data_IF_388011279688
#
_entry.id   IF_388011279688
#
_cell.length_a   1.000
_cell.length_b   1.000
_cell.length_c   1.000
_cell.angle_alpha   90.00
_cell.angle_beta   90.00
_cell.angle_gamma   90.00
#
_symmetry.space_group_name_H-M   'P 1'
#
loop_
_entity.id
_entity.type
_entity.pdbx_description
1 polymer ?
#
# COMPACT_ATOMS: atom_id res chain seq x y z
N UNK A 1 -6.51 19.47 -1.44
CA UNK A 1 -5.37 19.00 -2.46
C UNK A 1 -4.77 17.66 -1.93
N UNK A 2 -4.92 17.17 -0.65
CA UNK A 2 -4.24 15.96 -0.28
C UNK A 2 -5.05 14.99 -0.88
N UNK A 3 -6.48 15.58 -1.09
CA UNK A 3 -7.29 14.37 -1.28
C UNK A 3 -7.05 13.82 -2.78
N UNK A 4 -6.76 14.57 -3.72
CA UNK A 4 -7.09 14.26 -4.80
C UNK A 4 -5.78 13.47 -5.66
N UNK A 5 -4.05 14.05 -5.18
CA UNK A 5 -3.28 12.99 -4.62
C UNK A 5 -3.51 11.81 -4.62
N UNK A 6 -4.53 11.47 -2.90
CA UNK A 6 -4.44 10.20 -2.41
C UNK A 6 -5.15 9.67 -3.21
N UNK A 7 -6.24 9.92 -4.52
CA UNK A 7 -7.07 9.73 -5.08
C UNK A 7 -6.35 8.90 -6.24
N UNK A 8 -5.95 9.82 -6.71
CA UNK A 8 -4.87 9.43 -8.20
C UNK A 8 -3.85 8.02 -8.02
N UNK A 9 -3.36 8.52 -6.63
CA UNK A 9 -2.19 7.29 -6.24
C UNK A 9 -3.09 5.95 -6.39
N UNK A 10 -4.63 6.17 -5.67
CA UNK A 10 -5.35 4.89 -5.55
C UNK A 10 -5.63 4.34 -6.89
N UNK A 11 -6.25 5.10 -7.83
CA UNK A 11 -6.50 4.83 -9.24
C UNK A 11 -5.76 4.14 -9.90
N UNK A 12 -3.86 4.95 -9.71
CA UNK A 12 -3.02 4.15 -10.64
C UNK A 12 -2.62 2.94 -9.98
N UNK A 13 -2.63 2.82 -8.55
CA UNK A 13 -2.08 1.42 -7.95
C UNK A 13 -2.63 0.19 -8.66
N UNK A 14 -4.29 0.80 -8.45
CA UNK A 14 -5.28 -0.53 -8.68
C UNK A 14 -4.96 -0.81 -10.05
N UNK A 15 -4.75 -0.08 -11.08
CA UNK A 15 -4.82 -0.37 -12.42
C UNK A 15 -3.62 -1.20 -12.52
N UNK A 16 -2.08 -0.44 -11.93
CA UNK A 16 -1.34 -1.26 -12.00
C UNK A 16 -1.39 -2.42 -11.45
N UNK A 17 -1.97 -2.95 -10.50
CA UNK A 17 -2.23 -4.22 -10.01
C UNK A 17 -3.03 -5.10 -11.16
N UNK A 18 -4.13 -4.66 -11.15
CA UNK A 18 -4.94 -5.01 -11.98
C UNK A 18 -5.00 -5.34 -13.58
N UNK A 19 -4.14 -4.56 -14.40
CA UNK A 19 -4.22 -4.51 -15.73
C UNK A 19 -3.09 -5.86 -16.53
N UNK A 20 -3.23 -6.30 -17.49
CA UNK A 20 -2.25 -7.11 -17.87
C UNK A 20 -0.67 -6.49 -17.78
N UNK A 21 0.24 -6.87 -17.61
CA UNK A 21 1.13 -6.65 -17.73
C UNK A 21 2.29 -7.52 -18.29
N UNK A 22 3.52 -6.59 -19.22
CA UNK A 22 4.79 -7.55 -20.29
C UNK A 22 5.19 -8.73 -19.53
N UNK A 23 5.18 -9.44 -20.35
CA UNK A 23 5.75 -10.94 -19.60
C UNK A 23 7.24 -10.79 -19.12
N UNK A 24 7.67 -11.19 -18.08
CA UNK A 24 9.22 -11.22 -17.22
C UNK A 24 9.63 -12.69 -17.20
N UNK A 25 10.99 -13.18 -16.81
CA UNK A 25 10.86 -14.70 -16.45
C UNK A 25 10.28 -14.70 -14.89
N UNK A 26 10.09 -15.70 -14.61
CA UNK A 26 9.13 -16.13 -13.11
C UNK A 26 10.11 -15.69 -12.22
N UNK A 27 11.52 -15.97 -12.13
CA UNK A 27 12.07 -15.64 -11.00
C UNK A 27 12.36 -14.18 -10.55
N UNK A 28 12.67 -13.23 -11.69
CA UNK A 28 12.50 -11.93 -11.49
C UNK A 28 11.10 -11.54 -10.92
N UNK A 29 10.38 -12.00 -11.82
CA UNK A 29 9.16 -11.49 -11.29
C UNK A 29 8.16 -11.48 -10.57
N UNK A 30 8.83 -13.13 -9.56
CA UNK A 30 8.10 -13.22 -8.58
C UNK A 30 9.05 -11.80 -7.09
N UNK A 31 10.29 -11.44 -7.14
CA UNK A 31 10.86 -10.34 -6.35
C UNK A 31 10.74 -9.13 -6.78
N UNK A 32 10.72 -8.99 -7.96
CA UNK A 32 9.68 -7.24 -8.32
C UNK A 32 8.59 -7.05 -7.63
N UNK A 33 7.48 -7.87 -7.80
CA UNK A 33 6.36 -8.28 -7.59
C UNK A 33 6.25 -7.79 -6.25
N UNK A 34 7.32 -8.55 -5.72
CA UNK A 34 6.79 -8.42 -3.94
C UNK A 34 7.53 -6.77 -3.49
N UNK A 35 8.56 -6.66 -4.13
CA UNK A 35 8.87 -5.38 -3.99
C UNK A 35 8.24 -3.91 -4.46
N UNK A 36 7.28 -4.07 -5.05
CA UNK A 36 6.22 -3.40 -6.04
C UNK A 36 5.36 -3.20 -4.65
N UNK A 37 4.65 -4.20 -4.33
CA UNK A 37 3.72 -4.33 -3.28
C UNK A 37 4.15 -3.63 -2.01
N UNK A 38 5.53 -3.84 -1.71
CA UNK A 38 6.11 -3.26 -0.41
C UNK A 38 6.04 -1.93 -0.89
N UNK A 39 6.89 -1.17 -1.88
CA UNK A 39 7.09 -0.11 -2.27
C UNK A 39 5.86 0.78 -1.72
N UNK A 40 4.28 0.06 -2.67
CA UNK A 40 3.24 0.91 -3.24
C UNK A 40 2.63 0.95 -1.90
N UNK A 41 2.41 -0.24 -1.23
CA UNK A 41 1.85 -0.53 0.15
C UNK A 41 2.16 0.97 1.44
N UNK A 42 3.64 1.05 1.24
CA UNK A 42 4.53 1.78 2.24
C UNK A 42 3.62 3.23 1.45
N UNK A 43 3.94 3.74 0.32
CA UNK A 43 3.24 5.28 -0.55
C UNK A 43 1.71 5.18 -0.16
N UNK A 44 1.05 4.26 0.16
CA UNK A 44 -0.30 3.95 0.27
C UNK A 44 -0.90 4.53 2.12
N UNK A 45 0.32 4.11 2.89
CA UNK A 45 -0.05 3.94 4.40
C UNK A 45 0.48 5.95 3.93
N UNK A 46 1.26 6.02 3.74
CA UNK A 46 1.73 7.61 3.89
C UNK A 46 0.70 8.73 3.16
N UNK A 47 -0.02 8.45 2.57
CA UNK A 47 -0.48 8.92 1.60
C UNK A 47 -2.19 8.84 2.29
N UNK A 48 -2.93 7.82 2.92
CA UNK A 48 -3.89 7.54 3.59
C UNK A 48 -3.68 8.43 5.04
N UNK A 49 -2.43 8.32 5.56
CA UNK A 49 -2.00 9.00 6.70
C UNK A 49 -2.66 10.43 6.61
N UNK A 50 -2.23 10.97 5.50
CA UNK A 50 -1.51 12.20 5.54
C UNK A 50 -3.29 13.15 5.16
N UNK A 51 -4.07 12.32 4.24
CA UNK A 51 -5.13 12.73 3.70
C UNK A 51 -6.70 12.65 4.94
N UNK A 52 -6.43 11.79 5.54
CA UNK A 52 -7.22 11.67 6.82
C UNK A 52 -6.98 12.28 8.35
N UNK A 53 -5.35 11.88 8.49
CA UNK A 53 -4.85 12.42 9.94
C UNK A 53 -5.55 10.71 10.63
N UNK A 54 -5.34 10.12 10.39
CA UNK A 54 -6.39 8.92 11.27
C UNK A 54 -5.09 8.08 11.99
N UNK A 55 -5.62 7.43 13.16
CA UNK A 55 -4.92 7.01 13.80
C UNK A 55 -3.96 5.41 13.40
N UNK A 56 -2.55 5.66 13.76
CA UNK A 56 -1.62 4.24 12.83
C UNK A 56 -2.76 3.06 13.09
N UNK A 57 -3.68 2.35 13.80
CA UNK A 57 -3.95 1.33 13.88
C UNK A 57 -4.96 1.02 12.57
N UNK A 58 -5.81 2.41 12.13
CA UNK A 58 -6.71 2.30 11.24
C UNK A 58 -6.33 2.56 9.67
N UNK A 59 -4.84 3.57 9.88
CA UNK A 59 -4.30 3.34 8.79
C UNK A 59 -3.75 2.08 8.27
N UNK A 60 -3.28 1.37 9.05
CA UNK A 60 -2.48 -0.01 9.25
C UNK A 60 -4.01 -1.03 8.91
N UNK A 61 -5.18 -0.78 9.13
CA UNK A 61 -5.83 -1.92 9.04
C UNK A 61 -6.67 -1.87 7.45
N UNK A 62 -7.04 -0.40 7.23
CA UNK A 62 -7.45 0.14 5.90
C UNK A 62 -6.11 -0.29 4.98
N UNK A 63 -4.88 -0.76 4.84
CA UNK A 63 -3.91 -0.75 4.52
C UNK A 63 -4.08 -2.59 3.90
N UNK A 64 -4.03 -2.94 5.11
CA UNK A 64 -3.44 -4.52 5.55
C UNK A 64 -5.20 -4.94 4.29
N UNK A 65 -6.59 -4.55 4.83
CA UNK A 65 -7.64 -4.79 4.09
C UNK A 65 -7.46 -4.72 2.53
N UNK A 66 -6.91 -3.56 2.12
CA UNK A 66 -7.02 -3.31 0.60
C UNK A 66 -6.12 -4.00 -0.13
N UNK A 67 -4.85 -4.31 0.67
CA UNK A 67 -3.71 -5.61 0.40
C UNK A 67 -4.61 -6.92 -0.07
N UNK A 68 -5.51 -7.24 0.77
CA UNK A 68 -6.26 -8.64 0.62
C UNK A 68 -6.80 -8.65 -0.61
N UNK A 69 -7.56 -7.01 -0.70
CA UNK A 69 -8.77 -7.19 -1.67
C UNK A 69 -8.07 -7.33 -2.77
N UNK A 70 -7.32 -6.80 -3.27
CA UNK A 70 -5.82 -6.84 -4.43
C UNK A 70 -5.51 -8.09 -4.71
N UNK A 71 -5.24 -8.86 -3.92
CA UNK A 71 -5.01 -10.15 -3.87
C UNK A 71 -6.65 -10.92 -4.35
N UNK A 72 -7.68 -10.87 -3.57
CA UNK A 72 -8.87 -11.65 -3.82
C UNK A 72 -8.99 -11.40 -5.04
N UNK A 73 -8.94 -9.75 -6.11
CA UNK A 73 -9.48 -8.90 -7.00
C UNK A 73 -8.02 -10.19 -8.01
N UNK A 74 -7.05 -10.36 -7.77
CA UNK A 74 -6.08 -11.25 -8.66
C UNK A 74 -6.47 -12.71 -8.62
N UNK A 75 -6.64 -13.04 -8.11
CA UNK A 75 -7.15 -14.59 -7.77
C UNK A 75 -7.93 -14.82 -8.90
N UNK A 76 -9.33 -13.55 -9.54
CA UNK A 76 -9.98 -13.91 -10.20
C UNK A 76 -9.50 -13.57 -11.46
N UNK A 77 -8.57 -13.43 -12.00
CA UNK A 77 -7.94 -12.78 -13.31
C UNK A 77 -7.48 -13.93 -13.86
N UNK A 78 -7.85 -14.24 -15.03
CA UNK A 78 -6.88 -15.46 -15.62
C UNK A 78 -5.00 -14.65 -15.67
N UNK A 79 -5.00 -13.48 -16.08
CA UNK A 79 -3.68 -13.14 -16.05
C UNK A 79 -2.95 -12.74 -15.21
N UNK A 80 -3.42 -12.76 -14.12
CA UNK A 80 -2.58 -13.01 -12.91
C UNK A 80 -2.58 -13.52 -12.04
N UNK A 81 -1.52 -13.61 -11.63
CA UNK A 81 -1.21 -15.00 -10.36
C UNK A 81 -1.21 -14.38 -9.43
N UNK A 82 -2.51 -14.46 -8.65
CA UNK A 82 -2.02 -14.54 -6.70
C UNK A 82 -1.34 -15.12 -6.26
N UNK A 83 -0.88 -14.46 -5.21
CA UNK A 83 -0.13 -14.99 -4.48
C UNK A 83 -0.28 -14.51 -2.97
N UNK A 84 -0.34 -15.20 -1.66
CA UNK A 84 -0.30 -14.11 -0.60
C UNK A 84 0.92 -13.75 0.33
N UNK A 85 1.78 -14.10 -0.71
CA UNK A 85 3.54 -13.59 -0.05
C UNK A 85 2.96 -11.90 -0.76
N UNK A 86 2.87 -11.58 -1.71
CA UNK A 86 2.23 -9.93 -2.16
C UNK A 86 1.31 -9.53 -0.99
N UNK A 87 0.67 -9.78 -0.51
CA UNK A 87 -0.19 -9.55 0.91
C UNK A 87 0.75 -9.54 1.80
N UNK A 88 1.59 -10.20 2.48
CA UNK A 88 1.95 -10.21 3.24
C UNK A 88 3.60 -8.64 3.05
N UNK A 89 3.87 -8.77 1.77
CA UNK A 89 4.87 -7.97 1.43
C UNK A 89 3.97 -6.11 1.49
N UNK A 90 3.22 -6.26 0.70
CA UNK A 90 2.18 -5.09 1.06
C UNK A 90 1.62 -4.48 2.12
N UNK A 91 1.49 -5.83 3.39
CA UNK A 91 1.24 -5.19 4.69
C UNK A 91 2.49 -5.13 5.55
N UNK A 92 3.63 -5.47 5.07
CA UNK A 92 4.65 -5.24 6.08
C UNK A 92 5.37 -3.90 5.38
N UNK A 93 4.99 -3.03 3.83
CA UNK A 93 5.34 -1.63 3.63
C UNK A 93 4.43 -0.82 4.29
N UNK A 94 2.96 -1.25 4.37
CA UNK A 94 1.95 -0.19 5.09
C UNK A 94 2.61 0.10 6.39
N UNK A 95 3.25 -1.36 7.29
CA UNK A 95 3.68 -1.38 8.79
C UNK A 95 4.77 -0.27 8.63
N UNK A 96 5.67 -0.44 7.66
CA UNK A 96 6.60 0.16 8.15
C UNK A 96 6.90 1.98 7.37
N UNK A 97 5.18 2.37 6.61
CA UNK A 97 4.80 3.82 6.77
C UNK A 97 3.86 4.06 7.75
N UNK A 98 3.24 3.45 8.14
CA UNK A 98 2.62 3.49 9.83
C UNK A 98 4.10 3.60 10.49
N UNK A 99 4.85 2.82 10.97
CA UNK A 99 5.70 3.31 11.75
C UNK A 99 6.47 4.25 11.22
N UNK A 100 7.03 5.00 10.44
CA UNK A 100 7.61 6.11 10.10
C UNK A 100 7.03 7.08 10.50
N UNK A 101 5.01 7.64 10.01
CA UNK A 101 4.82 8.24 10.43
C UNK A 101 4.85 8.74 11.71
N UNK A 102 4.50 7.40 12.44
CA UNK A 102 4.57 7.55 13.72
C UNK A 102 5.28 8.10 14.89
N UNK A 103 7.02 7.94 13.93
CA UNK A 103 8.21 8.51 14.88
C UNK A 103 8.46 9.82 14.43
N UNK A 104 8.02 10.07 13.33
CA UNK A 104 7.66 11.48 13.00
C UNK A 104 6.81 12.37 13.74
N UNK A 105 5.90 11.87 13.71
CA UNK A 105 4.59 12.59 15.05
C UNK A 105 5.16 12.67 16.38
N UNK A 106 6.03 12.05 16.89
CA UNK A 106 6.68 11.59 18.21
C UNK A 106 7.48 12.66 18.40
N UNK A 107 8.07 13.08 17.98
CA UNK A 107 9.18 13.72 17.65
C UNK A 107 9.24 15.29 17.08
N UNK A 108 7.77 15.33 16.55
CA UNK A 108 7.16 16.48 16.18
C UNK A 108 7.11 17.62 17.09
N UNK A 109 7.41 19.06 17.84
CA UNK A 109 6.40 19.27 18.85
C UNK A 109 5.12 19.56 18.91
N UNK A 110 4.54 19.49 20.31
CA UNK A 110 3.01 19.25 20.42
C UNK A 110 2.70 20.86 20.76
N UNK A 111 2.15 21.82 19.63
CA UNK A 111 1.38 23.64 20.27
C UNK A 111 -0.07 22.70 20.44
N UNK A 112 -0.34 23.46 22.03
CA UNK A 112 -1.60 23.32 21.93
C UNK A 112 -2.76 23.22 21.39
N UNK A 113 -3.71 22.69 21.12
CA UNK A 113 -4.95 21.81 20.51
C UNK A 113 -4.76 20.73 20.32
N UNK A 114 -3.74 19.96 20.23
CA UNK A 114 -3.35 18.44 19.66
C UNK A 114 -4.18 17.92 20.33
#
# INVERSE_FOLDING_TARGET
MRHKIFVAYVTLMVLAFLVPVPTVPLAEANHVDKLVHFGVFLGFALLLHADRASKAVWTLLISCAFAAGIELVQWFLPYRDADWWDFFAGSAGAALGVLLVSLVESRQPRFGGH
#
